data_IF_472588075100
#
_entry.id   IF_472588075100
#
_cell.length_a   1.000
_cell.length_b   1.000
_cell.length_c   1.000
_cell.angle_alpha   90.00
_cell.angle_beta   90.00
_cell.angle_gamma   90.00
#
_symmetry.space_group_name_H-M   'P 1'
#
loop_
_entity.id
_entity.type
_entity.pdbx_description
1 polymer ?
#
# COMPACT_ATOMS: atom_id res chain seq x y z
N UNK A 1 42.93 -8.82 -13.15
CA UNK A 1 41.79 -8.27 -11.99
C UNK A 1 41.11 -7.86 -12.88
N UNK A 2 40.85 -7.31 -14.35
CA UNK A 2 39.77 -7.09 -15.42
C UNK A 2 38.70 -7.47 -15.73
N UNK A 3 38.94 -8.85 -15.66
CA UNK A 3 37.40 -9.88 -16.41
C UNK A 3 36.64 -10.23 -15.11
N UNK A 4 37.15 -10.39 -14.34
CA UNK A 4 35.81 -10.52 -12.92
C UNK A 4 34.96 -9.60 -12.24
N UNK A 5 35.59 -8.11 -12.69
CA UNK A 5 34.97 -6.81 -12.24
C UNK A 5 33.61 -6.71 -13.48
N UNK A 6 34.14 -6.88 -14.63
CA UNK A 6 33.39 -6.49 -16.03
C UNK A 6 31.78 -7.55 -15.57
N UNK A 7 32.09 -9.11 -15.33
CA UNK A 7 31.35 -9.88 -15.33
C UNK A 7 30.30 -9.80 -13.96
N UNK A 8 30.72 -8.83 -13.29
CA UNK A 8 29.67 -8.59 -11.48
C UNK A 8 29.09 -7.32 -12.43
N UNK A 9 29.33 -6.25 -12.57
CA UNK A 9 28.82 -5.10 -13.41
C UNK A 9 27.01 -5.70 -14.11
N UNK A 10 27.72 -6.68 -15.65
CA UNK A 10 26.42 -7.27 -16.51
C UNK A 10 25.81 -7.99 -15.32
N UNK A 11 25.77 -9.15 -14.87
CA UNK A 11 25.18 -9.78 -13.35
C UNK A 11 23.89 -8.56 -12.68
N UNK A 12 24.66 -7.67 -12.42
CA UNK A 12 23.91 -6.87 -11.47
C UNK A 12 22.78 -6.54 -12.37
N UNK A 13 22.57 -5.86 -13.83
CA UNK A 13 21.92 -5.50 -14.80
C UNK A 13 20.74 -6.49 -15.36
N UNK A 14 21.62 -7.48 -15.62
CA UNK A 14 20.49 -8.61 -15.66
C UNK A 14 19.32 -9.12 -14.71
N UNK A 15 19.83 -8.81 -13.56
CA UNK A 15 19.03 -9.00 -12.16
C UNK A 15 17.80 -7.96 -11.93
N UNK A 16 18.41 -6.84 -12.33
CA UNK A 16 16.98 -5.48 -12.47
C UNK A 16 15.94 -6.07 -13.65
N UNK A 17 16.66 -6.68 -14.82
CA UNK A 17 15.39 -6.98 -15.53
C UNK A 17 14.70 -8.50 -15.22
N UNK A 18 15.23 -9.20 -14.63
CA UNK A 18 14.23 -11.02 -14.12
C UNK A 18 13.86 -10.33 -13.23
N UNK A 19 14.71 -9.48 -11.90
CA UNK A 19 13.83 -8.87 -10.89
C UNK A 19 12.40 -8.19 -10.50
N UNK A 20 12.02 -7.81 -11.54
CA UNK A 20 10.43 -7.59 -11.20
C UNK A 20 9.56 -8.86 -11.92
N UNK A 21 9.57 -9.97 -11.77
CA UNK A 21 9.25 -11.02 -12.20
C UNK A 21 8.52 -11.79 -11.04
N UNK A 22 8.58 -11.33 -9.65
CA UNK A 22 8.28 -11.79 -8.94
C UNK A 22 7.51 -11.02 -7.76
N UNK A 23 7.61 -10.00 -8.15
CA UNK A 23 5.95 -9.59 -7.89
C UNK A 23 4.74 -10.06 -8.29
N UNK A 24 4.25 -11.07 -7.46
CA UNK A 24 2.65 -11.78 -7.84
C UNK A 24 1.98 -10.73 -7.94
N UNK A 25 2.07 -9.82 -8.99
CA UNK A 25 0.58 -9.43 -9.43
C UNK A 25 -0.30 -10.23 -9.06
N UNK A 26 -1.63 -10.34 -8.23
CA UNK A 26 -2.88 -10.98 -7.49
C UNK A 26 -3.38 -11.51 -8.57
N UNK A 27 -3.35 -12.05 -9.52
CA UNK A 27 -4.10 -12.77 -11.18
C UNK A 27 -5.67 -12.54 -11.23
N UNK A 28 -6.18 -12.76 -9.79
CA UNK A 28 -7.79 -12.96 -9.76
C UNK A 28 -8.33 -11.34 -9.50
N UNK A 29 -7.51 -10.21 -9.55
CA UNK A 29 -7.76 -9.31 -8.90
C UNK A 29 -8.41 -8.30 -10.13
N UNK A 30 -8.15 -8.58 -11.61
CA UNK A 30 -8.63 -8.39 -12.49
C UNK A 30 -9.59 -9.46 -13.85
N UNK A 31 -9.49 -10.37 -13.14
CA UNK A 31 -10.02 -11.40 -14.40
C UNK A 31 -11.78 -11.40 -13.77
N UNK A 32 -12.44 -10.25 -14.69
CA UNK A 32 -14.12 -10.86 -14.29
C UNK A 32 -14.21 -12.08 -15.47
N UNK A 33 -15.39 -12.40 -15.36
CA UNK A 33 -15.57 -13.58 -16.18
C UNK A 33 -16.21 -13.06 -16.78
N UNK A 34 -15.78 -13.15 -18.36
CA UNK A 34 -16.11 -12.31 -19.74
C UNK A 34 -17.83 -12.12 -19.88
N UNK A 35 -18.61 -11.30 -19.34
CA UNK A 35 -19.83 -10.67 -19.74
C UNK A 35 -20.36 -9.27 -18.72
N UNK A 36 -18.95 -8.11 -18.95
CA UNK A 36 -19.04 -7.15 -18.43
C UNK A 36 -19.42 -6.57 -17.35
N UNK A 37 -19.52 -8.00 -16.42
CA UNK A 37 -19.72 -7.61 -14.81
C UNK A 37 -18.22 -7.87 -14.01
N UNK A 38 -17.95 -6.76 -13.42
CA UNK A 38 -16.80 -6.15 -12.50
C UNK A 38 -16.86 -6.97 -11.32
N UNK A 39 -15.56 -7.38 -10.98
CA UNK A 39 -15.53 -8.24 -9.42
C UNK A 39 -15.03 -6.97 -8.41
N UNK A 40 -16.45 -6.42 -7.98
CA UNK A 40 -16.16 -5.54 -7.05
C UNK A 40 -15.86 -6.20 -5.67
N UNK A 41 -15.40 -7.03 -5.06
CA UNK A 41 -14.50 -7.39 -4.33
C UNK A 41 -13.80 -7.63 -4.14
N UNK A 42 -13.16 -7.83 -5.59
CA UNK A 42 -11.26 -7.48 -5.38
C UNK A 42 -11.16 -6.04 -5.61
N UNK A 43 -12.18 -4.85 -5.77
CA UNK A 43 -12.04 -3.44 -6.03
C UNK A 43 -12.26 -3.36 -4.57
N UNK A 44 -12.48 -3.81 -3.66
CA UNK A 44 -12.74 -2.75 -2.72
C UNK A 44 -11.90 -3.58 -1.59
N UNK A 45 -11.11 -4.69 -1.68
CA UNK A 45 -10.13 -5.32 -1.27
C UNK A 45 -8.86 -4.33 -1.66
N UNK A 46 -8.55 -4.33 -3.15
CA UNK A 46 -7.32 -3.36 -3.44
C UNK A 46 -7.64 -2.14 -3.22
N UNK A 47 -8.93 -0.99 -2.70
CA UNK A 47 -9.19 -0.08 -2.27
C UNK A 47 -8.60 -0.04 -0.58
N UNK A 48 -8.88 -1.18 -0.12
CA UNK A 48 -8.58 -1.08 1.31
C UNK A 48 -7.01 -1.09 1.69
N UNK A 49 -6.40 -1.99 0.85
CA UNK A 49 -4.89 -2.37 0.43
C UNK A 49 -3.93 -0.91 0.00
N UNK A 50 -5.00 -0.34 -0.87
CA UNK A 50 -4.02 0.92 -0.96
C UNK A 50 -4.08 2.39 0.13
N UNK A 51 -4.97 2.06 1.55
CA UNK A 51 -5.06 2.97 2.47
C UNK A 51 -3.80 2.39 3.45
N UNK A 52 -3.61 1.15 3.61
CA UNK A 52 -2.80 -0.09 4.23
C UNK A 52 -1.24 0.56 3.28
N UNK A 53 -0.80 0.68 2.37
CA UNK A 53 0.05 0.96 1.67
C UNK A 53 0.73 3.10 1.93
N UNK A 54 -0.45 3.59 2.26
CA UNK A 54 -0.38 5.01 2.37
C UNK A 54 0.03 4.99 4.19
N UNK A 55 -0.26 4.04 4.87
CA UNK A 55 0.29 4.06 6.18
C UNK A 55 1.54 4.73 6.75
N UNK A 56 1.91 5.93 7.99
CA UNK A 56 2.56 6.00 8.48
C UNK A 56 3.06 6.00 9.62
N UNK A 57 4.24 6.09 10.25
CA UNK A 57 4.48 5.49 11.92
C UNK A 57 5.22 4.02 11.54
N UNK A 58 5.05 3.57 12.92
CA UNK A 58 5.10 2.34 13.13
C UNK A 58 4.41 1.18 12.42
N UNK A 59 4.76 0.00 11.38
CA UNK A 59 3.53 -0.81 10.75
C UNK A 59 3.48 -1.85 12.00
N UNK A 60 2.24 -2.18 11.60
CA UNK A 60 1.77 -3.62 12.70
C UNK A 60 2.53 -4.82 12.05
N UNK A 61 3.12 -6.23 12.65
CA UNK A 61 4.02 -7.12 12.47
C UNK A 61 3.14 -8.11 11.29
N UNK A 62 1.69 -7.90 11.13
CA UNK A 62 0.77 -8.76 10.23
C UNK A 62 0.68 -7.75 9.29
N UNK A 63 1.71 -6.72 8.58
CA UNK A 63 1.17 -6.31 7.17
C UNK A 63 0.77 -6.87 6.19
N UNK A 64 -0.53 -6.24 5.69
CA UNK A 64 -0.09 -7.01 3.85
C UNK A 64 0.32 -6.42 2.55
N UNK A 65 1.09 -5.19 2.94
CA UNK A 65 1.94 -4.72 1.96
C UNK A 65 3.10 -5.03 2.45
N UNK A 66 4.14 -5.79 1.39
CA UNK A 66 5.34 -5.96 1.19
C UNK A 66 6.35 -5.42 1.65
N UNK A 67 6.48 -3.87 0.70
CA UNK A 67 7.46 -3.34 0.68
C UNK A 67 7.26 -2.20 1.21
N UNK A 68 6.29 -1.99 2.10
CA UNK A 68 6.22 -0.72 3.05
C UNK A 68 6.83 -0.91 4.55
N UNK A 69 7.65 -0.49 5.22
CA UNK A 69 8.32 0.03 6.51
C UNK A 69 8.22 0.66 7.16
N UNK A 70 8.41 0.59 8.15
CA UNK A 70 8.24 1.67 9.32
C UNK A 70 8.72 2.68 9.08
N UNK A 71 8.45 4.04 9.48
CA UNK A 71 8.55 5.33 8.73
C UNK A 71 8.31 6.68 9.79
N UNK A 72 8.82 7.92 9.36
CA UNK A 72 8.49 8.86 10.24
C UNK A 72 8.32 8.67 11.56
N UNK A 73 9.07 8.17 12.24
CA UNK A 73 8.70 7.40 13.95
C UNK A 73 9.33 9.48 14.76
N UNK A 74 9.59 9.91 14.15
CA UNK A 74 10.01 11.04 14.51
C UNK A 74 9.43 12.31 14.78
N UNK A 75 7.85 12.19 14.19
CA UNK A 75 6.78 12.92 13.75
C UNK A 75 6.36 13.59 15.08
N UNK A 76 6.26 14.86 15.57
CA UNK A 76 6.10 15.68 16.48
C UNK A 76 7.24 15.89 17.42
N UNK A 77 8.15 15.37 17.58
CA UNK A 77 9.16 15.25 18.56
C UNK A 77 9.68 16.97 18.53
N UNK A 78 9.77 17.70 17.65
CA UNK A 78 10.10 19.19 18.27
C UNK A 78 9.04 19.77 18.62
N UNK A 79 7.64 19.20 18.85
CA UNK A 79 7.03 20.28 19.69
C UNK A 79 6.57 19.28 20.95
N UNK A 80 7.27 17.93 21.18
CA UNK A 80 7.47 17.22 22.71
C UNK A 80 5.76 16.35 22.47
N UNK A 81 5.80 15.92 21.30
CA UNK A 81 4.06 15.00 20.95
C UNK A 81 4.77 13.81 20.45
N UNK A 82 4.16 12.77 20.78
CA UNK A 82 3.62 11.80 19.25
C UNK A 82 2.55 12.24 18.68
N UNK A 83 3.06 11.94 17.23
CA UNK A 83 2.69 12.60 16.23
C UNK A 83 2.83 11.87 15.23
N UNK A 84 3.27 10.56 15.56
CA UNK A 84 3.38 9.64 14.80
C UNK A 84 2.10 8.26 14.01
N UNK A 85 2.34 8.02 13.26
CA UNK A 85 0.96 7.53 12.71
C UNK A 85 0.52 8.01 11.42
N UNK A 86 -0.87 7.82 11.27
CA UNK A 86 -1.98 8.72 10.19
C UNK A 86 -1.12 7.53 9.09
N UNK A 87 -1.68 8.61 7.84
CA UNK A 87 -1.73 8.63 6.70
C UNK A 87 -0.86 9.17 5.80
N UNK A 88 -0.37 9.03 4.58
CA UNK A 88 0.36 10.38 3.95
C UNK A 88 -0.80 10.44 2.71
N UNK A 89 -0.71 11.71 2.27
CA UNK A 89 -1.70 12.31 1.82
C UNK A 89 -1.92 11.96 0.28
N UNK A 90 -1.04 12.02 -0.45
CA UNK A 90 -1.24 11.56 -1.74
C UNK A 90 0.53 10.85 -2.19
N UNK A 91 0.67 11.11 -3.36
CA UNK A 91 2.02 10.51 -3.56
C UNK A 91 3.78 11.51 -2.86
N UNK A 92 3.40 12.07 -2.40
CA UNK A 92 4.22 12.41 -1.05
C UNK A 92 3.87 12.40 0.41
N UNK A 93 4.98 12.73 1.02
CA UNK A 93 4.68 11.71 2.38
C UNK A 93 4.44 13.55 3.32
N UNK A 94 3.89 14.10 3.11
CA UNK A 94 3.15 15.08 4.07
C UNK A 94 1.63 14.42 4.72
N UNK A 95 1.35 14.87 6.14
CA UNK A 95 0.40 14.15 6.59
C UNK A 95 -0.47 15.35 6.60
N UNK A 96 -1.46 15.64 5.17
CA UNK A 96 -2.38 16.82 5.70
C UNK A 96 -3.77 16.43 6.39
N UNK A 97 -3.87 16.77 7.46
CA UNK A 97 -5.04 16.76 8.54
C UNK A 97 -6.18 16.32 7.88
N UNK A 98 -6.66 17.64 7.16
CA UNK A 98 -8.36 18.15 6.74
C UNK A 98 -8.91 16.71 5.59
N UNK A 99 -8.10 16.39 4.68
CA UNK A 99 -8.11 15.45 3.33
C UNK A 99 -8.20 13.93 4.39
N UNK A 100 -7.57 13.76 5.11
CA UNK A 100 -7.12 12.83 5.92
C UNK A 100 -7.87 12.28 6.63
N UNK A 101 -8.86 13.35 7.37
CA UNK A 101 -10.08 12.77 7.99
C UNK A 101 -11.31 12.94 7.67
N UNK A 102 -11.45 13.88 6.30
CA UNK A 102 -12.19 13.33 5.41
C UNK A 102 -12.37 11.99 4.81
N UNK A 103 -11.09 11.62 4.41
CA UNK A 103 -11.14 10.28 4.40
C UNK A 103 -11.57 9.32 4.96
N UNK A 104 -11.45 9.47 6.26
CA UNK A 104 -11.68 8.22 7.41
C UNK A 104 -12.92 8.31 7.83
N UNK A 105 -13.55 9.55 7.60
CA UNK A 105 -15.50 9.96 7.65
C UNK A 105 -15.78 9.18 6.47
N UNK A 106 -15.47 9.57 5.50
CA UNK A 106 -16.41 8.71 4.16
C UNK A 106 -15.83 7.23 4.20
N UNK A 107 -14.67 6.68 4.38
CA UNK A 107 -14.45 4.91 4.72
C UNK A 107 -15.83 4.43 5.46
N UNK A 108 -15.36 5.28 7.44
CA UNK A 108 -16.08 5.00 7.76
C UNK A 108 -18.20 4.99 7.99
N UNK A 109 -18.38 6.12 6.75
CA UNK A 109 -19.30 5.64 6.62
C UNK A 109 -20.10 4.75 5.66
N UNK A 110 -19.37 4.56 4.92
CA UNK A 110 -19.26 3.70 3.85
C UNK A 110 -19.33 1.92 4.61
N UNK A 111 -18.83 2.02 5.37
CA UNK A 111 -18.58 0.70 6.22
C UNK A 111 -20.35 0.71 7.37
N UNK A 112 -21.00 1.77 7.41
CA UNK A 112 -21.71 1.77 8.13
C UNK A 112 -22.84 2.06 7.75
N UNK A 113 -23.21 2.60 6.33
CA UNK A 113 -24.46 2.16 5.48
C UNK A 113 -24.51 1.19 4.55
N UNK A 114 -23.07 0.34 4.30
CA UNK A 114 -23.04 -0.77 3.62
C UNK A 114 -22.10 -2.09 4.04
N UNK A 115 -22.46 -2.21 5.90
CA UNK A 115 -21.59 -3.72 6.18
C UNK A 115 -21.45 -4.51 5.80
N UNK A 116 -23.19 -5.17 5.44
CA UNK A 116 -23.08 -6.14 4.44
C UNK A 116 -22.72 -6.41 3.74
N UNK A 117 -21.90 -5.58 2.62
CA UNK A 117 -21.17 -5.71 1.67
C UNK A 117 -20.03 -6.10 1.60
N UNK A 118 -19.37 -5.25 2.75
CA UNK A 118 -17.87 -5.33 3.73
C UNK A 118 -18.01 -7.26 4.01
N UNK A 119 -18.55 -7.35 4.53
CA UNK A 119 -18.81 -8.70 5.16
C UNK A 119 -19.09 -9.80 3.65
N UNK A 120 -19.96 -9.95 3.00
CA UNK A 120 -19.91 -10.59 1.72
C UNK A 120 -18.38 -10.33 0.59
N UNK A 121 -17.98 -9.21 0.87
CA UNK A 121 -16.32 -8.98 0.43
C UNK A 121 -15.02 -9.73 1.21
N UNK A 122 -15.32 -9.94 2.19
CA UNK A 122 -14.54 -10.52 2.60
C UNK A 122 -13.17 -9.50 3.70
#
# INVERSE_FOLDING_TARGET
MNQVLFTLCVSALVSSIYGYSTYKAQPELARGVGNGNYNYSAVIHASLLFYEAQRSGKLPANKRIPWRGDSMLDDGKTVGKDLTGGYFDAGDLVKFGFPMAATMTILSWGLVDYEDAYQKAG
#
